data_IF_648478278055
#
_entry.id   IF_648478278055
#
_cell.length_a   1.000
_cell.length_b   1.000
_cell.length_c   1.000
_cell.angle_alpha   90.00
_cell.angle_beta   90.00
_cell.angle_gamma   90.00
#
_symmetry.space_group_name_H-M   'P 1'
#
loop_
_entity.id
_entity.type
_entity.pdbx_description
1 polymer ?
#
# COMPACT_ATOMS: atom_id res chain seq x y z
N UNK A 1 -9.78 -15.02 14.02
CA UNK A 1 -9.36 -14.21 12.80
C UNK A 1 -7.70 -14.26 13.22
N UNK A 2 -7.27 -15.20 11.66
CA UNK A 2 -6.21 -14.61 11.40
C UNK A 2 -5.48 -13.18 10.54
N UNK A 3 -4.31 -12.71 11.07
CA UNK A 3 -3.33 -11.84 10.70
C UNK A 3 -2.67 -12.23 9.54
N UNK A 4 -2.58 -12.50 8.49
CA UNK A 4 -1.28 -12.74 7.80
C UNK A 4 -0.65 -11.41 7.03
N UNK A 5 0.62 -11.80 7.29
CA UNK A 5 1.63 -10.97 6.88
C UNK A 5 2.24 -10.97 5.52
N UNK A 6 3.00 -10.29 5.09
CA UNK A 6 3.73 -10.49 4.05
C UNK A 6 5.11 -9.17 3.99
N UNK A 7 6.06 -9.44 3.90
CA UNK A 7 7.27 -8.56 4.28
C UNK A 7 7.33 -7.54 3.14
N UNK A 8 7.12 -6.24 3.13
CA UNK A 8 7.06 -5.16 2.00
C UNK A 8 8.29 -5.05 1.04
N UNK A 9 9.43 -5.90 1.49
CA UNK A 9 10.30 -5.74 0.91
C UNK A 9 10.22 -7.10 -0.64
N UNK A 10 9.77 -8.30 -0.16
CA UNK A 10 9.31 -9.25 -0.84
C UNK A 10 8.37 -9.03 -1.76
N UNK A 11 7.39 -8.26 -0.91
CA UNK A 11 5.59 -7.82 -1.94
C UNK A 11 6.49 -6.89 -2.95
N UNK A 12 7.21 -5.78 -2.68
CA UNK A 12 7.76 -4.64 -3.65
C UNK A 12 8.26 -5.29 -5.23
N UNK A 13 9.28 -6.76 -4.63
CA UNK A 13 10.21 -7.04 -5.17
C UNK A 13 9.42 -7.97 -6.62
N UNK A 14 8.32 -8.58 -5.66
CA UNK A 14 7.57 -9.09 -6.86
C UNK A 14 6.82 -8.53 -7.61
N UNK A 15 5.98 -7.45 -7.28
CA UNK A 15 5.32 -6.84 -8.07
C UNK A 15 6.18 -5.62 -8.59
N UNK A 16 6.87 -5.61 -8.93
CA UNK A 16 7.78 -4.41 -9.35
C UNK A 16 7.50 -3.03 -8.79
N UNK A 17 7.11 -2.95 -7.34
CA UNK A 17 6.86 -1.43 -6.74
C UNK A 17 7.79 -1.27 -5.96
N UNK A 18 7.78 0.02 -6.26
CA UNK A 18 9.29 0.76 -4.90
C UNK A 18 8.88 0.78 -3.68
N UNK A 19 9.70 0.21 -2.51
CA UNK A 19 9.59 0.58 -1.80
C UNK A 19 8.62 1.96 -1.07
N UNK A 20 9.50 2.99 -1.89
CA UNK A 20 8.93 4.36 -1.09
C UNK A 20 7.56 4.79 -1.95
N UNK A 21 7.27 3.80 -2.18
CA UNK A 21 5.56 4.18 -2.75
C UNK A 21 4.61 3.49 -1.64
N UNK A 22 5.17 2.75 -1.05
CA UNK A 22 4.28 1.77 0.09
C UNK A 22 5.00 2.38 1.59
N UNK A 23 5.72 3.19 1.66
CA UNK A 23 5.94 4.19 2.74
C UNK A 23 5.05 5.16 2.48
N UNK A 24 4.79 5.91 0.82
CA UNK A 24 3.92 6.94 0.78
C UNK A 24 2.44 6.67 0.78
N UNK A 25 2.23 5.53 1.01
CA UNK A 25 0.79 5.03 1.14
C UNK A 25 0.45 5.24 2.27
N UNK A 26 1.21 4.62 3.64
CA UNK A 26 1.71 4.79 4.54
C UNK A 26 1.19 6.36 5.76
N UNK A 27 2.21 7.25 4.88
CA UNK A 27 2.00 8.10 5.24
C UNK A 27 0.95 8.65 5.24
N UNK A 28 0.37 8.45 3.98
CA UNK A 28 -1.16 9.28 3.38
C UNK A 28 -2.12 8.49 4.48
N UNK A 29 -1.63 7.53 5.23
CA UNK A 29 -2.85 7.26 5.69
C UNK A 29 -4.03 6.16 5.25
N UNK A 30 -3.29 5.58 3.80
CA UNK A 30 -4.17 4.72 3.07
C UNK A 30 -4.14 3.52 3.55
N UNK A 31 -2.76 3.02 3.99
CA UNK A 31 -2.57 1.25 4.43
C UNK A 31 -2.20 1.70 5.62
N UNK A 32 -2.06 0.25 6.06
CA UNK A 32 -1.34 0.04 7.67
C UNK A 32 -0.05 -1.02 7.28
N UNK A 33 0.92 -0.55 7.73
CA UNK A 33 2.21 -1.17 7.73
C UNK A 33 2.71 -1.57 9.19
N UNK A 34 2.58 -2.99 9.51
CA UNK A 34 3.47 -3.57 10.73
C UNK A 34 4.76 -3.44 10.38
N UNK A 35 5.54 -2.69 11.73
CA UNK A 35 7.26 -2.87 12.06
C UNK A 35 7.33 -3.69 13.30
N UNK A 36 7.80 -4.84 12.72
CA UNK A 36 8.55 -5.96 13.88
C UNK A 36 9.95 -6.09 14.11
N UNK A 37 10.68 -6.02 14.60
CA UNK A 37 12.00 -6.69 14.89
C UNK A 37 12.95 -5.80 13.82
N UNK A 38 12.78 -4.68 13.45
CA UNK A 38 13.21 -3.93 12.26
C UNK A 38 12.59 -3.95 10.87
N UNK A 39 12.03 -5.14 10.69
CA UNK A 39 11.20 -5.27 9.44
C UNK A 39 10.24 -4.77 9.08
N UNK A 40 9.50 -4.74 8.18
CA UNK A 40 8.12 -3.88 7.60
C UNK A 40 7.39 -4.90 6.88
N UNK A 41 6.19 -5.09 7.30
CA UNK A 41 5.19 -6.05 7.25
C UNK A 41 4.06 -5.21 6.58
N UNK A 42 3.03 -6.10 5.66
CA UNK A 42 1.54 -5.77 5.17
C UNK A 42 0.99 -6.46 5.49
N UNK A 43 0.03 -6.18 6.02
CA UNK A 43 -1.52 -6.80 5.71
C UNK A 43 -1.98 -7.26 4.73
N UNK A 44 -1.49 -8.83 4.53
CA UNK A 44 -2.51 -9.69 3.66
C UNK A 44 -3.64 -8.73 3.11
N UNK A 45 -4.44 -8.36 3.75
CA UNK A 45 -6.06 -8.12 3.70
C UNK A 45 -6.02 -6.90 3.13
N UNK A 46 -4.46 -6.17 3.11
CA UNK A 46 -4.87 -4.93 2.09
C UNK A 46 -3.84 -5.34 1.33
N UNK A 47 -3.88 -5.98 0.53
CA UNK A 47 -3.02 -6.14 -0.77
C UNK A 47 -4.23 -5.66 -1.95
N UNK A 48 -4.98 -6.12 -1.70
CA UNK A 48 -6.37 -5.63 -2.74
C UNK A 48 -6.15 -3.98 -2.94
N UNK A 49 -5.97 -3.49 -1.97
CA UNK A 49 -6.20 -1.74 -1.86
C UNK A 49 -4.61 -1.43 -2.52
N UNK A 50 -3.91 -1.79 -2.24
CA UNK A 50 -2.43 -2.17 -2.89
C UNK A 50 -2.30 -2.04 -3.75
N UNK A 51 -2.85 -2.96 -4.39
CA UNK A 51 -2.57 -3.38 -6.43
C UNK A 51 -3.32 -1.63 -6.75
N UNK A 52 -4.69 -1.68 -6.31
CA UNK A 52 -5.47 -0.43 -6.33
C UNK A 52 -4.86 0.44 -6.98
N UNK A 53 -4.07 1.04 -5.71
CA UNK A 53 -3.50 2.53 -5.74
C UNK A 53 -2.06 1.97 -6.40
N UNK A 54 -1.45 1.32 -6.77
CA UNK A 54 -0.37 1.31 -7.75
C UNK A 54 -1.20 1.42 -8.79
N UNK A 55 -1.76 0.96 -9.29
CA UNK A 55 -2.54 0.86 -10.82
C UNK A 55 -2.56 2.52 -10.90
N UNK A 56 -3.41 3.43 -10.02
CA UNK A 56 -3.68 4.21 -9.97
C UNK A 56 -2.13 5.23 -10.46
N UNK A 57 -1.58 4.65 -9.48
CA UNK A 57 -0.22 5.76 -9.62
C UNK A 57 0.77 5.49 -10.41
N UNK A 58 0.81 4.04 -11.20
CA UNK A 58 1.66 3.82 -12.59
C UNK A 58 1.35 3.49 -13.58
N UNK A 59 -0.21 3.67 -13.77
CA UNK A 59 -1.07 3.27 -14.59
C UNK A 59 -1.92 4.45 -15.10
N UNK A 60 -1.92 4.98 -14.24
CA UNK A 60 -3.09 6.01 -14.72
C UNK A 60 -2.52 7.08 -14.63
N UNK A 61 -1.65 7.45 -14.00
CA UNK A 61 -0.57 8.50 -13.22
C UNK A 61 -1.35 9.58 -12.36
N UNK A 62 -2.40 8.88 -11.62
CA UNK A 62 -2.80 9.45 -10.65
C UNK A 62 -1.47 10.03 -9.67
N UNK A 63 -1.81 11.08 -9.07
CA UNK A 63 -0.93 11.59 -7.97
C UNK A 63 -1.62 11.06 -6.26
N UNK A 64 -0.89 11.09 -5.61
CA UNK A 64 -1.00 10.61 -4.24
C UNK A 64 -2.07 11.80 -3.33
N UNK A 65 -2.55 12.80 -4.30
CA UNK A 65 -3.34 13.58 -3.73
C UNK A 65 -4.83 12.90 -4.34
N UNK A 66 -4.55 12.66 -5.66
CA UNK A 66 -5.45 12.09 -6.10
C UNK A 66 -6.23 11.18 -5.67
N UNK A 67 -4.94 10.18 -5.34
CA UNK A 67 -5.16 8.84 -4.61
C UNK A 67 -5.95 9.07 -3.21
N UNK A 68 -5.73 9.87 -2.37
CA UNK A 68 -6.26 9.85 -1.58
C UNK A 68 -7.69 10.81 -1.22
N UNK A 69 -8.08 11.14 -2.44
CA UNK A 69 -9.47 11.91 -2.51
C UNK A 69 -10.12 10.73 -2.88
N UNK A 70 -9.28 9.97 -3.67
CA UNK A 70 -10.56 8.57 -4.37
C UNK A 70 -10.80 7.94 -2.77
N UNK A 71 -9.81 7.49 -2.22
CA UNK A 71 -9.90 6.66 -1.21
C UNK A 71 -11.21 7.23 0.03
N UNK A 72 -11.14 8.51 -0.02
CA UNK A 72 -12.31 8.90 1.00
C UNK A 72 -13.26 8.98 0.60
N UNK A 73 -13.13 9.34 -0.89
CA UNK A 73 -14.90 8.82 -1.70
C UNK A 73 -15.50 7.53 -1.65
N UNK A 74 -14.70 6.71 -1.31
CA UNK A 74 -14.71 5.56 -1.28
C UNK A 74 -15.09 4.66 0.00
N UNK A 75 -15.03 5.50 0.71
CA UNK A 75 -15.11 4.85 2.60
C UNK A 75 -16.64 5.30 3.03
N UNK A 76 -17.06 5.93 2.31
CA UNK A 76 -18.46 6.68 2.52
C UNK A 76 -19.61 5.34 3.03
#
# INVERSE_FOLDING_TARGET
>A
MQTELIIVSEYCHKCHIEPSFIEMLEEGGLITVRTEAGEHYLLVSELPNVERYSRMYYDLSINMEGIDAIHHMLER
#
